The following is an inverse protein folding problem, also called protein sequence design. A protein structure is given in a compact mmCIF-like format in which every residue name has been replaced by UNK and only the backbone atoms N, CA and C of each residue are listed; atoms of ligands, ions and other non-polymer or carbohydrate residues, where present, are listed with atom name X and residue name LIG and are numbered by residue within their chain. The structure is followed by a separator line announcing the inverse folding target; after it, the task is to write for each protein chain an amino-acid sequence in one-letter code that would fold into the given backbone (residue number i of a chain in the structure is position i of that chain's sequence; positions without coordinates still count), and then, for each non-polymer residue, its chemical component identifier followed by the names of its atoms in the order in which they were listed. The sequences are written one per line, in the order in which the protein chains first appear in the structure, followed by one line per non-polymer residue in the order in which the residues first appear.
data_IF_969593274051
#
_entry.id   IF_969593274051
#
_cell.length_a   1.000
_cell.length_b   1.000
_cell.length_c   1.000
_cell.angle_alpha   90.00
_cell.angle_beta   90.00
_cell.angle_gamma   90.00
#
_symmetry.space_group_name_H-M   'P 1'
#
loop_
_entity.id
_entity.type
_entity.pdbx_description
1 polymer ?
#
# COMPACT_ATOMS: atom_id res chain seq x y z
N UNK A 1 -2.09 -3.90 -2.23
CA UNK A 1 -2.50 -3.80 -0.73
C UNK A 1 -1.25 -5.09 0.17
N UNK A 2 -1.09 -4.50 1.47
CA UNK A 2 -0.51 -5.40 2.04
C UNK A 2 0.67 -5.10 3.10
N UNK A 3 0.62 -3.57 3.45
CA UNK A 3 1.13 -2.70 4.40
C UNK A 3 0.50 -2.85 5.48
N UNK A 4 -0.77 -2.59 5.34
CA UNK A 4 -1.32 -2.87 6.74
C UNK A 4 -1.07 -4.05 7.56
N UNK A 5 -1.42 -5.35 6.57
CA UNK A 5 -1.17 -6.23 7.30
C UNK A 5 0.48 -6.92 8.03
N UNK A 6 1.22 -6.28 7.01
CA UNK A 6 2.55 -6.42 7.59
C UNK A 6 3.36 -5.41 8.91
N UNK A 7 2.35 -3.78 8.91
CA UNK A 7 1.96 -3.54 10.44
C UNK A 7 1.45 -4.22 11.34
N UNK A 8 0.66 -4.76 11.50
CA UNK A 8 -0.48 -5.43 12.01
C UNK A 8 0.46 -6.77 12.72
N UNK A 9 1.01 -7.45 11.80
CA UNK A 9 2.03 -8.51 11.91
C UNK A 9 3.52 -8.12 13.10
N UNK A 10 4.00 -6.87 12.46
CA UNK A 10 5.32 -6.25 13.34
C UNK A 10 4.50 -5.79 14.77
N UNK A 11 2.70 -5.40 14.79
CA UNK A 11 2.94 -4.38 16.14
C UNK A 11 2.06 -6.16 17.38
N UNK A 12 2.22 -7.09 16.58
CA UNK A 12 1.82 -8.67 17.00
C UNK A 12 3.31 -8.70 17.62
N UNK A 13 4.34 -9.05 16.91
CA UNK A 13 5.42 -9.23 17.42
C UNK A 13 6.31 -8.30 18.26
N UNK A 14 5.75 -7.03 18.49
CA UNK A 14 6.38 -6.09 19.36
C UNK A 14 7.83 -5.91 18.39
N UNK A 15 7.52 -5.70 16.73
CA UNK A 15 8.64 -5.52 16.26
C UNK A 15 8.31 -3.90 15.67
N UNK A 16 9.14 -2.87 15.90
CA UNK A 16 9.20 -1.41 14.96
C UNK A 16 9.04 -1.52 13.51
N UNK A 17 7.49 -0.51 13.57
CA UNK A 17 7.24 -0.50 11.50
C UNK A 17 8.00 0.58 11.53
N UNK A 18 8.58 0.53 10.24
CA UNK A 18 9.08 2.15 9.61
C UNK A 18 8.57 1.95 8.34
N UNK A 19 8.31 3.35 7.99
CA UNK A 19 7.98 4.11 6.49
C UNK A 19 8.95 4.97 6.00
N UNK A 20 9.73 4.44 4.88
CA UNK A 20 10.58 5.52 4.48
C UNK A 20 9.67 5.87 2.63
N UNK A 21 9.35 7.42 2.75
CA UNK A 21 8.85 8.15 1.76
C UNK A 21 9.35 9.53 1.62
N UNK A 22 9.61 9.87 0.31
CA UNK A 22 9.70 11.36 0.10
C UNK A 22 8.26 12.21 0.23
N UNK A 23 8.86 13.53 0.96
CA UNK A 23 8.07 14.53 1.36
C UNK A 23 6.77 14.72 0.17
N UNK A 24 7.33 14.42 -0.90
CA UNK A 24 6.58 14.76 -1.92
C UNK A 24 5.62 13.84 -2.03
N UNK A 25 5.20 12.60 -1.39
CA UNK A 25 4.49 11.77 -0.78
C UNK A 25 3.66 11.90 -0.02
N UNK A 26 3.64 13.11 0.81
CA UNK A 26 2.83 13.76 2.03
C UNK A 26 1.92 14.51 1.32
N UNK A 27 0.75 14.39 1.53
CA UNK A 27 -0.33 15.19 1.40
C UNK A 27 -1.42 15.53 2.46
N UNK A 28 -0.84 17.47 2.25
CA UNK A 28 -1.18 17.96 3.58
C UNK A 28 -2.87 18.35 3.74
N UNK A 29 -3.32 17.95 2.53
CA UNK A 29 -4.89 18.28 2.15
C UNK A 29 -5.91 17.34 3.61
N UNK A 30 -4.94 16.23 3.57
CA UNK A 30 -5.92 15.46 4.35
C UNK A 30 -5.35 15.61 6.40
N UNK A 31 -5.02 16.16 6.43
CA UNK A 31 -4.49 17.01 7.78
C UNK A 31 -5.51 17.55 8.55
N UNK A 32 -6.04 16.93 9.87
CA UNK A 32 -6.93 17.32 10.66
C UNK A 32 -8.77 17.42 9.90
N UNK A 33 -8.88 16.65 8.78
CA UNK A 33 -10.25 16.62 7.92
C UNK A 33 -10.40 15.22 8.26
N UNK A 34 -11.42 14.22 8.72
CA UNK A 34 -11.82 13.09 8.06
C UNK A 34 -12.54 12.84 6.95
N UNK A 35 -11.37 13.35 5.71
CA UNK A 35 -11.91 13.20 4.73
C UNK A 35 -11.44 11.72 4.05
N UNK A 36 -12.64 11.00 3.54
CA UNK A 36 -12.75 9.39 3.06
C UNK A 36 -12.00 9.41 1.74
N UNK A 37 -10.88 9.18 1.35
CA UNK A 37 -10.04 9.24 0.17
C UNK A 37 -10.66 7.80 -0.60
N UNK A 38 -10.99 7.87 -2.06
CA UNK A 38 -11.27 6.80 -2.32
C UNK A 38 -9.93 6.06 -2.68
N UNK A 39 -9.86 4.77 -2.72
CA UNK A 39 -8.38 3.99 -3.05
C UNK A 39 -9.40 3.49 -4.59
N UNK A 40 -8.25 3.52 -5.45
CA UNK A 40 -8.27 2.84 -6.93
C UNK A 40 -8.93 1.93 -6.64
N UNK A 41 -9.36 1.48 -7.70
CA UNK A 41 -10.15 0.31 -7.97
C UNK A 41 -9.52 -0.45 -9.43
N UNK A 42 -8.51 -1.80 -9.37
CA UNK A 42 -7.95 -1.94 -10.81
C UNK A 42 -9.04 -2.91 -11.17
N UNK A 43 -8.54 -3.05 -12.55
CA UNK A 43 -8.98 -4.21 -13.27
C UNK A 43 -9.16 -5.49 -12.93
N UNK A 44 -10.22 -6.47 -12.42
CA UNK A 44 -10.44 -7.86 -12.06
C UNK A 44 -9.02 -8.66 -12.70
N UNK A 45 -9.01 -8.52 -13.83
CA UNK A 45 -8.24 -9.54 -14.92
C UNK A 45 -6.67 -9.21 -14.64
N UNK A 46 -6.35 -8.16 -13.91
CA UNK A 46 -4.72 -8.11 -12.83
C UNK A 46 -4.74 -9.13 -12.30
N UNK A 47 -5.75 -9.45 -11.39
CA UNK A 47 -5.57 -11.02 -10.61
C UNK A 47 -5.92 -12.37 -10.91
N UNK A 48 -7.41 -11.64 -12.26
CA UNK A 48 -7.21 -13.28 -13.13
C UNK A 48 -6.89 -13.87 -13.93
N UNK A 49 -5.77 -12.90 -14.48
CA UNK A 49 -5.23 -13.94 -15.76
C UNK A 49 -4.01 -13.64 -15.38
N UNK A 50 -2.47 -14.44 -16.09
CA UNK A 50 -1.16 -14.16 -15.78
C UNK A 50 -0.63 -14.75 -17.63
N UNK A 51 0.10 -13.88 -17.45
CA UNK A 51 0.67 -14.30 -18.77
C UNK A 51 2.19 -15.08 -19.02
N UNK A 52 1.95 -15.91 -19.49
CA UNK A 52 3.40 -16.90 -19.38
C UNK A 52 3.83 -17.85 -20.87
N UNK A 53 5.03 -17.99 -21.00
CA UNK A 53 5.25 -18.87 -22.39
C UNK A 53 5.12 -20.40 -22.27
N UNK A 54 4.59 -20.50 -23.50
CA UNK A 54 4.38 -21.88 -23.84
C UNK A 54 5.64 -22.59 -23.54
N UNK A 55 5.35 -24.13 -23.83
CA UNK A 55 6.84 -24.83 -24.59
C UNK A 55 7.69 -24.78 -25.87
N UNK A 56 6.56 -24.26 -26.54
CA UNK A 56 7.05 -23.76 -27.76
C UNK A 56 7.49 -22.78 -27.92
N UNK A 57 7.97 -21.58 -26.83
CA UNK A 57 8.04 -20.40 -26.81
C UNK A 57 7.73 -19.21 -26.84
N UNK A 58 6.51 -19.88 -27.43
CA UNK A 58 5.32 -18.41 -27.59
C UNK A 58 4.36 -18.06 -26.37
N UNK A 59 4.16 -17.22 -26.40
CA UNK A 59 3.65 -16.05 -25.24
C UNK A 59 2.09 -16.29 -25.03
N UNK A 60 1.17 -16.59 -24.00
CA UNK A 60 0.10 -16.35 -23.78
C UNK A 60 -0.46 -16.52 -22.59
N UNK A 61 -1.56 -15.90 -22.71
CA UNK A 61 -2.41 -15.35 -21.46
C UNK A 61 -3.48 -16.40 -20.64
N UNK A 62 -3.29 -16.98 -19.71
CA UNK A 62 -4.28 -18.00 -19.17
C UNK A 62 -4.92 -16.98 -18.20
N UNK A 63 -6.11 -17.47 -17.90
CA UNK A 63 -7.49 -17.32 -16.59
C UNK A 63 -6.94 -18.35 -15.71
N UNK A 64 -6.39 -17.93 -14.36
CA UNK A 64 -6.39 -18.62 -13.27
C UNK A 64 -7.24 -18.64 -12.26
N UNK A 65 -8.22 -17.75 -12.01
CA UNK A 65 -9.38 -17.54 -11.69
C UNK A 65 -10.61 -17.29 -12.18
N UNK A 66 -11.47 -18.08 -11.67
CA UNK A 66 -13.07 -18.52 -12.40
C UNK A 66 -14.26 -17.63 -11.43
N UNK A 67 -13.73 -17.32 -10.25
CA UNK A 67 -15.14 -15.90 -9.28
C UNK A 67 -14.74 -14.50 -10.09
N UNK A 68 -14.75 -13.79 -9.33
CA UNK A 68 -15.03 -12.54 -9.34
C UNK A 68 -13.94 -12.07 -8.94
N UNK A 69 -13.01 -11.05 -8.68
CA UNK A 69 -12.10 -10.40 -8.14
C UNK A 69 -12.09 -8.72 -8.06
N UNK A 70 -12.09 -8.72 -6.74
CA UNK A 70 -12.31 -7.03 -5.79
C UNK A 70 -10.62 -6.64 -5.69
N UNK A 71 -9.95 -5.61 -6.99
CA UNK A 71 -8.91 -5.21 -6.99
C UNK A 71 -7.97 -4.29 -6.18
N UNK A 72 -8.54 -3.75 -5.04
CA UNK A 72 -8.26 -2.15 -4.82
C UNK A 72 -6.54 -2.31 -4.94
N UNK A 73 -6.29 -1.03 -5.41
CA UNK A 73 -4.61 -0.55 -5.83
C UNK A 73 -3.56 -0.56 -4.18
N UNK A 74 -4.27 0.45 -3.65
CA UNK A 74 -3.92 0.62 -1.67
C UNK A 74 -4.73 0.05 -0.80
N UNK A 75 -3.72 -0.25 0.62
CA UNK A 75 -4.41 0.07 1.53
C UNK A 75 -4.59 0.95 2.44
N UNK A 76 -5.15 1.25 3.41
CA UNK A 76 -5.21 2.38 4.51
C UNK A 76 -4.03 1.39 5.92
N UNK A 77 -3.05 1.74 5.93
CA UNK A 77 -2.64 1.61 7.73
C UNK A 77 -2.67 2.52 8.47
N UNK A 78 -3.36 2.07 9.27
CA UNK A 78 -4.02 3.33 10.54
C UNK A 78 -2.25 3.95 11.56
N UNK A 79 -2.27 5.21 11.49
CA UNK A 79 -0.92 5.68 12.08
C UNK A 79 -0.48 5.23 13.34
N UNK A 80 -1.23 4.50 14.56
CA UNK A 80 -0.51 3.83 15.36
C UNK A 80 0.11 2.19 15.12
N UNK A 81 0.17 2.31 14.09
CA UNK A 81 0.62 0.91 13.59
C UNK A 81 2.23 1.38 13.14
N UNK A 82 2.39 2.73 13.01
CA UNK A 82 3.84 3.05 12.34
C UNK A 82 4.53 3.35 13.32
N UNK A 83 5.44 3.41 13.34
CA UNK A 83 6.33 3.71 14.89
C UNK A 83 7.36 5.03 14.07
N UNK A 84 7.71 5.09 12.91
CA UNK A 84 8.09 6.35 12.60
C UNK A 84 8.14 6.63 10.91
N UNK A 85 7.74 7.91 10.66
CA UNK A 85 8.22 8.40 8.57
C UNK A 85 9.47 8.22 8.38
N UNK A 86 10.30 8.05 7.22
CA UNK A 86 11.52 8.27 7.21
C UNK A 86 11.55 8.69 6.04
N UNK A 87 11.75 10.16 5.96
CA UNK A 87 11.95 11.28 4.90
C UNK A 87 13.25 11.67 4.38
N UNK A 88 13.70 12.74 3.69
CA UNK A 88 14.74 13.81 2.95
C UNK A 88 15.34 14.55 4.45
N UNK A 89 14.65 14.99 5.48
CA UNK A 89 14.59 15.92 6.17
C UNK A 89 14.44 15.13 7.55
N UNK A 90 14.50 13.70 7.42
CA UNK A 90 14.67 12.94 9.27
C UNK A 90 13.96 11.97 9.29
N UNK A 91 13.54 11.50 10.36
CA UNK A 91 12.43 10.80 11.11
C UNK A 91 11.62 11.01 11.89
N UNK A 92 10.25 11.20 12.08
CA UNK A 92 9.17 11.64 12.22
C UNK A 92 8.33 10.56 13.18
N UNK A 93 7.47 11.28 14.20
CA UNK A 93 6.32 10.41 14.24
C UNK A 93 5.06 10.52 12.50
N UNK A 94 4.57 9.54 12.55
CA UNK A 94 3.06 10.04 11.54
C UNK A 94 2.11 10.80 11.72
N UNK A 95 1.45 11.51 13.32
CA UNK A 95 1.42 12.90 13.49
C UNK A 95 1.95 14.17 13.31
N UNK A 96 3.28 13.88 13.35
CA UNK A 96 3.59 15.00 13.06
C UNK A 96 4.49 15.91 12.06
N UNK A 97 4.34 14.11 10.86
CA UNK A 97 5.02 15.09 9.74
C UNK A 97 4.93 15.79 9.04
N UNK A 98 3.01 15.94 8.59
CA UNK A 98 2.58 17.13 8.35
C UNK A 98 2.56 18.62 8.67
N UNK A 99 3.69 18.92 9.99
CA UNK A 99 3.86 20.03 10.13
C UNK A 99 5.30 20.46 9.39
N UNK A 100 6.27 19.81 8.60
CA UNK A 100 6.88 19.95 7.72
C UNK A 100 6.92 20.37 6.42
N UNK A 101 6.02 20.45 5.84
CA UNK A 101 5.28 21.10 4.72
C UNK A 101 4.79 22.52 4.55
#
# INVERSE_FOLDING_TARGET
IGTYLKALAAKAHNIPFYVAAPLSTIDNSFIGEKKSFEIECRHPDELLRIKGMNNDGTVSEVKIGMSTAYNPAFDLTPAEYITKIICEKGSYNPESIGTLL
#
